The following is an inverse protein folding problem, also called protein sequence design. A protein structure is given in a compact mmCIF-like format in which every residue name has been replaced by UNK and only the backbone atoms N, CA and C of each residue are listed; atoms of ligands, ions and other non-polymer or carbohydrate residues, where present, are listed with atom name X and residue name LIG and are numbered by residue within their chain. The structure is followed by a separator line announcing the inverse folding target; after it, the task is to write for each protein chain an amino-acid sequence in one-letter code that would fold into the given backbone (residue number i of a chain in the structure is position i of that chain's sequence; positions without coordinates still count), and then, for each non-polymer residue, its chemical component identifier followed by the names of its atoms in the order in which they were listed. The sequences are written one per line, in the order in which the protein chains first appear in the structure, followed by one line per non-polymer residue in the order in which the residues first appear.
data_IF_819588523086
#
_entry.id   IF_819588523086
#
_cell.length_a   1.000
_cell.length_b   1.000
_cell.length_c   1.000
_cell.angle_alpha   90.00
_cell.angle_beta   90.00
_cell.angle_gamma   90.00
#
_symmetry.space_group_name_H-M   'P 1'
#
loop_
_entity.id
_entity.type
_entity.pdbx_description
1 polymer ?
#
# COMPACT_ATOMS: atom_id res chain seq x y z
N UNK A 1 6.42 -5.42 -24.78
CA UNK A 1 5.85 -5.07 -23.94
C UNK A 1 5.60 -3.88 -22.94
N UNK A 2 4.62 -3.45 -22.84
CA UNK A 2 4.20 -1.83 -22.33
C UNK A 2 3.89 -2.57 -20.97
N UNK A 3 3.63 -1.63 -20.51
CA UNK A 3 3.34 -1.78 -18.57
C UNK A 3 2.51 -0.77 -18.40
N UNK A 4 1.54 -0.70 -18.89
CA UNK A 4 0.91 0.58 -18.30
C UNK A 4 0.00 0.34 -17.36
N UNK A 5 0.24 -0.52 -16.12
CA UNK A 5 -0.04 -0.65 -15.31
C UNK A 5 0.81 0.35 -14.39
N UNK A 6 1.73 0.86 -14.86
CA UNK A 6 2.61 1.68 -13.50
C UNK A 6 2.10 3.49 -13.37
N UNK A 7 0.64 3.32 -13.66
CA UNK A 7 0.69 5.06 -13.64
C UNK A 7 -0.68 5.03 -12.15
N UNK A 8 -0.68 6.13 -11.81
CA UNK A 8 -1.18 6.93 -10.34
C UNK A 8 -2.66 6.32 -10.98
N UNK A 9 -3.27 6.33 -11.21
CA UNK A 9 -4.67 5.61 -12.05
C UNK A 9 -5.01 4.48 -11.87
N UNK A 10 -3.69 3.71 -12.17
CA UNK A 10 -4.36 1.90 -11.98
C UNK A 10 -3.82 1.80 -11.06
N UNK A 11 -2.61 2.42 -10.26
CA UNK A 11 -2.61 2.09 -8.96
C UNK A 11 -3.52 2.33 -7.84
N UNK A 12 -4.27 4.00 -8.21
CA UNK A 12 -5.23 4.14 -7.26
C UNK A 12 -6.69 3.30 -6.99
N UNK A 13 -6.54 2.78 -8.35
CA UNK A 13 -7.67 1.77 -8.96
C UNK A 13 -7.35 0.51 -7.89
N UNK A 14 -6.43 -0.12 -8.09
CA UNK A 14 -5.72 -1.65 -6.98
C UNK A 14 -5.98 -1.18 -6.32
N UNK A 15 -5.44 -0.20 -5.17
CA UNK A 15 -6.12 0.35 -4.08
C UNK A 15 -7.65 0.34 -3.46
N UNK A 16 -8.30 0.90 -4.44
CA UNK A 16 -9.70 1.03 -4.22
C UNK A 16 -10.35 -0.37 -4.03
N UNK A 17 -9.77 -1.41 -5.06
CA UNK A 17 -10.57 -2.46 -5.22
C UNK A 17 -9.80 -3.42 -3.54
N UNK A 18 -9.07 -2.82 -2.93
CA UNK A 18 -8.74 -3.52 -1.33
C UNK A 18 -9.38 -2.58 -0.46
N UNK A 19 -10.09 -1.52 -0.45
CA UNK A 19 -10.44 -0.96 0.71
C UNK A 19 -11.71 -1.68 1.41
N UNK A 20 -10.81 -1.52 2.81
CA UNK A 20 -11.80 -2.35 3.77
C UNK A 20 -11.34 -3.68 3.83
N UNK A 21 -10.49 -3.86 2.94
CA UNK A 21 -10.08 -5.50 3.09
C UNK A 21 -8.64 -5.43 3.27
N UNK A 22 -7.87 -6.90 4.39
CA UNK A 22 -6.85 -6.88 4.58
C UNK A 22 -6.30 -6.98 3.64
N UNK A 23 -4.80 -5.95 3.63
CA UNK A 23 -3.57 -5.83 3.25
C UNK A 23 -2.44 -6.32 3.74
N UNK A 24 -1.56 -6.90 2.98
CA UNK A 24 -0.05 -6.75 3.95
C UNK A 24 1.19 -5.67 3.09
N UNK A 25 1.53 -4.66 3.61
CA UNK A 25 2.61 -3.30 3.62
C UNK A 25 3.42 -3.40 3.43
N UNK A 26 4.37 -3.51 2.55
CA UNK A 26 5.57 -3.35 2.18
C UNK A 26 6.20 -2.56 2.64
N UNK A 27 7.39 -1.91 3.18
CA UNK A 27 7.86 -0.66 3.10
C UNK A 27 9.29 -0.97 2.60
N UNK A 28 9.71 -0.56 2.00
CA UNK A 28 11.08 -0.30 1.24
C UNK A 28 11.93 0.69 2.12
N UNK A 29 12.64 0.61 2.66
CA UNK A 29 13.26 1.70 3.60
C UNK A 29 14.41 1.33 2.86
N UNK A 30 15.18 1.29 1.66
CA UNK A 30 16.51 1.15 1.48
C UNK A 30 17.71 -0.02 1.50
N UNK A 31 18.58 -0.13 0.83
CA UNK A 31 20.04 -1.45 0.98
C UNK A 31 19.34 -2.71 1.62
N UNK A 32 18.62 -2.77 0.92
CA UNK A 32 17.84 -4.30 1.28
C UNK A 32 17.16 -4.32 2.35
N UNK A 33 16.81 -3.22 2.65
CA UNK A 33 15.83 -3.50 4.41
C UNK A 33 14.59 -3.02 4.03
N UNK A 34 13.72 -4.03 4.39
CA UNK A 34 11.95 -3.89 3.91
C UNK A 34 11.56 -4.30 5.54
N UNK A 35 10.54 -3.21 5.14
CA UNK A 35 9.54 -4.24 6.48
C UNK A 35 8.29 -4.44 6.16
N UNK A 36 7.27 -5.23 6.20
CA UNK A 36 6.10 -5.63 6.59
C UNK A 36 5.35 -5.81 7.41
N UNK A 37 3.90 -5.18 6.99
CA UNK A 37 2.98 -5.34 8.32
C UNK A 37 1.94 -5.91 7.88
N UNK A 38 0.65 -5.91 8.56
CA UNK A 38 -0.65 -6.06 8.26
C UNK A 38 -1.20 -5.10 8.39
N UNK A 39 -2.66 -5.09 7.69
CA UNK A 39 -3.37 -3.37 7.98
C UNK A 39 -4.86 -3.62 7.03
N UNK A 40 -5.21 -2.67 7.91
CA UNK A 40 -6.27 -2.37 6.69
C UNK A 40 -7.17 -1.33 6.13
N UNK A 41 -6.99 -0.99 4.98
CA UNK A 41 -6.82 -0.59 3.82
C UNK A 41 -8.36 0.55 4.57
N UNK A 42 -7.93 1.80 5.00
CA UNK A 42 -8.69 3.15 5.71
C UNK A 42 -9.55 3.67 5.05
N UNK A 43 -9.07 4.33 3.58
CA UNK A 43 -9.03 5.38 3.31
C UNK A 43 -8.61 5.59 2.35
N UNK A 44 -9.49 6.02 1.38
CA UNK A 44 -9.06 6.48 -0.02
C UNK A 44 -8.47 7.82 -0.73
N UNK A 45 -8.25 8.96 -0.35
CA UNK A 45 -8.26 10.34 -1.28
C UNK A 45 -7.40 10.46 -2.44
N UNK A 46 -7.51 11.43 -3.29
CA UNK A 46 -7.34 11.61 -4.80
C UNK A 46 -6.03 11.28 -4.81
N UNK A 47 -4.51 11.72 -3.97
CA UNK A 47 -3.17 11.55 -4.00
C UNK A 47 -3.04 10.52 -3.07
N UNK A 48 -3.50 10.52 -1.95
CA UNK A 48 -3.00 9.38 -0.54
C UNK A 48 -3.94 8.37 -0.07
N UNK A 49 -2.96 7.65 0.47
CA UNK A 49 -4.75 6.39 0.92
C UNK A 49 -3.76 6.17 2.35
N UNK A 50 -4.92 5.81 3.10
CA UNK A 50 -4.46 5.39 4.85
C UNK A 50 -4.69 4.08 4.97
N UNK A 51 -4.11 3.49 6.03
CA UNK A 51 -4.55 2.43 6.48
C UNK A 51 -4.31 2.23 7.67
N UNK A 52 -4.92 1.18 8.64
CA UNK A 52 -4.86 0.80 10.14
C UNK A 52 -4.05 -0.51 10.28
N UNK A 53 -2.80 0.14 10.99
CA UNK A 53 -2.36 -1.63 11.21
C UNK A 53 -3.10 -2.29 12.02
N UNK A 54 -2.95 -3.98 11.61
CA UNK A 54 -3.22 -4.72 12.79
C UNK A 54 -2.66 -5.06 14.08
N UNK A 55 -1.51 -4.50 14.18
CA UNK A 55 -0.88 -4.54 15.50
C UNK A 55 -1.11 -2.93 15.94
N UNK A 56 -1.48 -3.35 17.26
CA UNK A 56 -1.48 -1.93 17.77
C UNK A 56 -0.74 -0.80 18.39
N UNK A 57 0.46 -1.64 17.97
CA UNK A 57 1.48 -1.21 18.85
C UNK A 57 2.22 -0.48 17.90
N UNK A 58 1.89 -0.33 16.51
CA UNK A 58 2.76 -0.50 15.53
C UNK A 58 2.71 0.99 15.58
N UNK A 59 3.95 1.98 15.31
CA UNK A 59 4.83 3.29 15.71
C UNK A 59 4.88 3.91 13.92
N UNK A 60 4.77 2.69 13.08
CA UNK A 60 5.04 3.51 11.71
C UNK A 60 4.27 4.38 11.25
N UNK A 61 4.76 4.74 10.21
CA UNK A 61 3.34 5.72 9.11
C UNK A 61 2.46 4.70 8.46
N UNK A 62 1.42 5.82 8.72
CA UNK A 62 -0.15 4.82 8.20
C UNK A 62 -0.65 5.89 7.69
N UNK A 63 0.10 7.01 6.58
CA UNK A 63 -0.63 7.69 5.19
C UNK A 63 0.89 7.14 3.91
N UNK A 64 -0.14 6.97 2.98
CA UNK A 64 1.05 6.47 2.30
C UNK A 64 0.89 7.54 0.53
N UNK A 65 1.35 7.68 -0.44
CA UNK A 65 1.22 8.34 -1.64
C UNK A 65 0.93 7.26 -2.38
N UNK A 66 0.38 7.53 -3.36
CA UNK A 66 0.30 6.66 -4.89
C UNK A 66 1.41 6.65 -5.33
N UNK A 67 2.37 7.87 -5.19
CA UNK A 67 2.95 7.74 -5.84
C UNK A 67 4.63 7.20 -5.05
N UNK A 68 4.59 7.16 -4.04
CA UNK A 68 5.01 6.07 -3.15
C UNK A 68 5.33 4.54 -3.81
N UNK A 69 4.21 4.32 -3.96
CA UNK A 69 4.38 2.90 -4.52
C UNK A 69 4.45 2.71 -6.04
N UNK A 70 4.49 3.83 -7.00
CA UNK A 70 4.86 3.80 -7.89
C UNK A 70 6.58 3.93 -7.90
N UNK A 71 7.17 4.76 -6.99
CA UNK A 71 8.44 4.44 -7.20
C UNK A 71 9.05 3.33 -6.44
N UNK A 72 8.24 2.07 -5.64
CA UNK A 72 8.48 1.44 -5.43
C UNK A 72 9.45 1.48 -3.83
N UNK A 73 8.48 2.39 -2.99
CA UNK A 73 9.18 2.25 -1.75
C UNK A 73 7.68 1.90 -0.92
N UNK A 74 6.86 1.68 -1.40
CA UNK A 74 5.40 1.06 -0.88
C UNK A 74 4.80 0.13 -1.62
N UNK A 75 4.85 -1.06 -1.28
CA UNK A 75 3.50 -2.35 -2.10
C UNK A 75 2.80 -2.78 -0.85
N UNK A 76 1.53 -3.06 -1.91
CA UNK A 76 0.24 -3.15 -1.05
C UNK A 76 -0.48 -4.37 -1.94
N UNK A 77 -0.06 -5.34 -0.95
CA UNK A 77 -0.67 -6.69 -1.55
C UNK A 77 -2.33 -7.24 -0.61
N UNK A 78 -3.26 -7.72 -1.71
CA UNK A 78 -4.27 -7.89 -0.89
C UNK A 78 -4.28 -9.30 -0.03
N UNK A 79 -4.49 -9.40 1.50
CA UNK A 79 -4.48 -10.66 1.87
C UNK A 79 -5.78 -11.41 1.63
N UNK A 80 -5.58 -12.73 2.92
CA UNK A 80 -6.35 -13.75 1.94
C UNK A 80 -7.25 -14.08 0.49
N UNK A 81 -6.39 -13.83 -0.24
CA UNK A 81 -6.53 -13.98 -2.18
C UNK A 81 -6.17 -15.39 -1.81
N UNK A 82 -6.91 -16.00 -2.43
CA UNK A 82 -6.26 -17.51 -2.64
C UNK A 82 -5.84 -17.76 -3.94
#
# INVERSE_FOLDING_TARGET
MIKPETTIAAIKRNIENCYSKPVSVRLNLGRNKFVNFDATLSGIYPSIFTVEPTDKNFLGKTTYSYAEILCGKVFITQKGVS
#
